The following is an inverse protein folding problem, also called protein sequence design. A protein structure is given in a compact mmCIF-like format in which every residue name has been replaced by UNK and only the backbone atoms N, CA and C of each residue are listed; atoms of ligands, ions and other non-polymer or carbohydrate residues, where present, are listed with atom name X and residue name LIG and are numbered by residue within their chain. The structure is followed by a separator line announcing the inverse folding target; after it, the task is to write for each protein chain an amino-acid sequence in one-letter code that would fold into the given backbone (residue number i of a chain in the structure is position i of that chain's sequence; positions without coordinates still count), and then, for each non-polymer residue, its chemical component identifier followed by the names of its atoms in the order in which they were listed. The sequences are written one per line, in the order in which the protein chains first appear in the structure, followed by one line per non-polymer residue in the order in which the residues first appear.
data_IF_646670032683
#
_entry.id   IF_646670032683
#
_cell.length_a   1.000
_cell.length_b   1.000
_cell.length_c   1.000
_cell.angle_alpha   90.00
_cell.angle_beta   90.00
_cell.angle_gamma   90.00
#
_symmetry.space_group_name_H-M   'P 1'
#
loop_
_entity.id
_entity.type
_entity.pdbx_description
1 polymer ?
#
# COMPACT_ATOMS: atom_id res chain seq x y z
N UNK A 1 4.22 31.39 -6.07
CA UNK A 1 4.43 32.43 -4.94
C UNK A 1 3.13 31.02 -4.14
N UNK A 2 3.74 30.50 -2.39
CA UNK A 2 2.63 29.89 -2.21
C UNK A 2 1.49 30.27 -1.81
N UNK A 3 0.08 30.11 -2.13
CA UNK A 3 -1.18 30.58 -1.55
C UNK A 3 -1.45 29.25 -0.66
N UNK A 4 -2.49 30.05 0.76
CA UNK A 4 -2.99 29.46 1.43
C UNK A 4 -4.95 30.01 1.24
N UNK A 5 -5.62 29.01 1.12
CA UNK A 5 -6.84 29.24 0.79
C UNK A 5 -7.75 29.01 1.95
N UNK A 6 -8.15 29.39 2.98
CA UNK A 6 -8.99 28.96 3.93
C UNK A 6 -10.30 28.29 4.03
N UNK A 7 -10.93 27.30 4.23
CA UNK A 7 -12.53 27.39 3.95
C UNK A 7 -13.42 26.80 5.89
N UNK A 8 -14.10 26.57 5.30
CA UNK A 8 -14.78 26.13 6.60
C UNK A 8 -15.66 25.27 6.19
N UNK A 9 -15.57 24.07 6.83
CA UNK A 9 -16.02 22.49 6.63
C UNK A 9 -16.62 22.36 7.70
N UNK A 10 -17.93 21.21 7.62
CA UNK A 10 -18.66 20.54 8.55
C UNK A 10 -20.10 22.05 8.85
N UNK A 11 -21.14 21.51 8.85
CA UNK A 11 -22.28 22.06 9.16
C UNK A 11 -22.41 23.07 10.54
N UNK A 12 -21.97 22.25 11.74
CA UNK A 12 -21.79 22.36 13.06
C UNK A 12 -20.69 22.62 13.34
N UNK A 13 -19.59 21.95 13.28
CA UNK A 13 -18.16 22.13 13.78
C UNK A 13 -17.72 23.09 13.22
N UNK A 14 -18.12 23.08 12.05
CA UNK A 14 -17.31 24.45 11.16
C UNK A 14 -15.61 24.64 11.16
N UNK A 15 -15.13 23.37 11.25
CA UNK A 15 -13.51 23.08 11.01
C UNK A 15 -12.97 23.74 9.97
N UNK A 16 -11.86 24.51 10.32
CA UNK A 16 -11.30 25.27 9.38
C UNK A 16 -10.24 23.66 8.52
N UNK A 17 -10.56 24.36 7.30
CA UNK A 17 -9.33 23.65 6.51
C UNK A 17 -8.97 24.25 5.41
N UNK A 18 -7.45 24.81 5.78
CA UNK A 18 -6.70 25.28 4.70
C UNK A 18 -6.16 23.99 3.18
N UNK A 19 -6.39 24.94 2.49
CA UNK A 19 -5.63 24.69 0.72
C UNK A 19 -4.49 25.56 0.67
N UNK A 20 -3.26 24.36 0.51
CA UNK A 20 -1.90 25.27 0.43
C UNK A 20 -1.65 24.79 -1.35
N UNK A 21 -1.03 25.65 -2.18
CA UNK A 21 -0.52 24.99 -3.23
C UNK A 21 0.15 26.25 -4.03
N UNK A 22 0.99 25.99 -4.84
CA UNK A 22 1.85 26.86 -5.87
C UNK A 22 1.13 27.93 -6.73
N UNK A 23 0.93 28.95 -6.65
CA UNK A 23 0.10 29.47 -8.06
C UNK A 23 0.76 29.59 -9.19
N UNK A 24 1.95 29.38 -8.88
CA UNK A 24 2.43 29.54 -10.76
C UNK A 24 2.83 27.81 -10.88
N UNK A 25 2.81 26.57 -9.95
CA UNK A 25 3.09 25.40 -10.43
C UNK A 25 1.63 24.53 -10.91
N UNK A 26 0.52 25.06 -9.94
CA UNK A 26 -0.47 24.29 -9.79
C UNK A 26 -2.00 24.57 -11.25
N UNK A 27 -2.15 23.07 -11.43
CA UNK A 27 -2.87 23.16 -12.37
C UNK A 27 -4.53 24.09 -12.03
N UNK A 28 -4.88 24.98 -12.84
CA UNK A 28 -5.64 25.82 -12.62
C UNK A 28 -7.57 24.90 -12.49
N UNK A 29 -7.57 24.05 -13.26
CA UNK A 29 -8.60 23.05 -13.67
C UNK A 29 -8.44 21.78 -12.62
N UNK A 30 -7.45 21.40 -11.78
CA UNK A 30 -7.20 20.78 -10.65
C UNK A 30 -7.79 21.74 -9.37
N UNK A 31 -6.78 22.38 -8.96
CA UNK A 31 -7.57 23.46 -8.51
C UNK A 31 -9.21 23.40 -8.41
N UNK A 32 -9.64 23.80 -9.70
CA UNK A 32 -11.22 24.48 -9.08
C UNK A 32 -11.91 22.76 -8.68
N UNK A 33 -11.49 21.76 -9.82
CA UNK A 33 -12.11 20.45 -8.97
C UNK A 33 -11.92 20.25 -7.25
N UNK A 34 -10.74 20.72 -7.40
CA UNK A 34 -10.94 20.21 -5.31
C UNK A 34 -11.21 21.48 -4.77
N UNK A 35 -11.25 22.27 -5.27
CA UNK A 35 -12.21 23.64 -4.21
C UNK A 35 -13.84 23.26 -4.35
N UNK A 36 -13.87 22.75 -5.25
CA UNK A 36 -15.75 22.65 -5.85
C UNK A 36 -16.28 21.07 -5.02
N UNK A 37 -15.43 20.38 -5.08
CA UNK A 37 -15.38 19.40 -4.09
C UNK A 37 -15.64 18.97 -3.02
N UNK A 38 -14.41 20.05 -2.27
CA UNK A 38 -14.38 20.37 -0.25
C UNK A 38 -15.55 21.21 -0.40
N UNK A 39 -15.85 22.17 -1.07
CA UNK A 39 -17.13 22.99 -0.96
C UNK A 39 -18.55 22.38 -0.94
N UNK A 40 -18.19 20.96 -1.77
CA UNK A 40 -19.47 19.80 -1.69
C UNK A 40 -19.78 18.60 -0.39
N UNK A 41 -18.50 19.43 0.33
CA UNK A 41 -18.78 18.39 1.82
C UNK A 41 -19.45 18.40 2.46
N UNK A 42 -20.99 17.74 2.41
CA UNK A 42 -21.92 17.74 3.10
C UNK A 42 -21.89 16.94 4.47
N UNK A 43 -21.28 17.33 5.70
CA UNK A 43 -20.62 16.68 6.68
C UNK A 43 -21.45 17.69 7.98
N UNK A 44 -22.25 17.18 9.16
CA UNK A 44 -21.94 18.06 10.65
C UNK A 44 -20.92 17.89 10.95
N UNK A 45 -19.61 17.29 11.30
CA UNK A 45 -18.78 17.50 11.50
C UNK A 45 -17.57 16.98 10.74
N UNK A 46 -16.43 17.68 11.03
CA UNK A 46 -15.29 17.29 10.34
C UNK A 46 -14.43 16.69 11.38
N UNK A 47 -14.64 15.21 12.05
CA UNK A 47 -13.23 15.09 12.94
C UNK A 47 -11.93 14.75 12.68
N UNK A 48 -11.33 13.90 11.37
CA UNK A 48 -10.04 14.00 11.55
C UNK A 48 -10.04 13.88 9.77
N UNK A 49 -9.04 13.76 9.08
CA UNK A 49 -8.30 13.70 7.80
C UNK A 49 -8.89 12.46 7.08
N UNK A 50 -8.84 11.50 7.96
CA UNK A 50 -9.57 10.35 7.11
C UNK A 50 -10.87 10.50 7.18
N UNK A 51 -11.60 11.07 7.41
CA UNK A 51 -13.16 11.43 6.98
C UNK A 51 -13.07 12.27 6.10
N UNK A 52 -12.28 13.53 5.51
CA UNK A 52 -12.09 13.54 4.17
C UNK A 52 -11.59 12.75 3.14
N UNK A 53 -10.16 12.07 3.77
CA UNK A 53 -9.62 10.79 2.29
C UNK A 53 -11.05 10.65 1.64
N UNK A 54 -11.47 10.05 2.68
CA UNK A 54 -12.89 8.97 2.25
C UNK A 54 -13.98 9.78 1.15
N UNK A 55 -14.38 10.62 1.29
CA UNK A 55 -15.07 11.84 0.91
C UNK A 55 -14.53 12.75 -0.35
N UNK A 56 -13.44 12.67 -0.57
CA UNK A 56 -12.98 13.29 -1.39
C UNK A 56 -12.09 12.17 -2.34
N UNK A 57 -12.43 11.17 -2.14
CA UNK A 57 -12.18 9.91 -3.24
C UNK A 57 -13.35 9.43 -4.30
N UNK A 58 -12.91 9.78 -5.46
CA UNK A 58 -13.88 9.20 -6.40
C UNK A 58 -14.37 7.51 -6.02
N UNK A 59 -13.46 6.77 -5.93
CA UNK A 59 -14.07 5.89 -5.78
C UNK A 59 -13.69 4.74 -4.53
N UNK A 60 -15.05 5.35 -3.76
CA UNK A 60 -14.85 4.92 -2.21
C UNK A 60 -14.86 3.34 -1.99
N UNK A 61 -15.56 2.48 -2.76
CA UNK A 61 -15.28 0.76 -2.18
C UNK A 61 -13.65 0.33 -3.02
N UNK A 62 -12.96 1.54 -3.43
CA UNK A 62 -11.45 0.49 -3.88
C UNK A 62 -10.67 0.49 -2.57
N UNK A 63 -9.88 -0.48 -2.08
CA UNK A 63 -9.05 -0.65 -1.15
C UNK A 63 -8.01 0.04 -1.52
N UNK A 64 -7.46 0.42 -2.48
CA UNK A 64 -5.79 1.16 -2.77
C UNK A 64 -7.01 2.88 -2.23
N UNK A 65 -6.08 3.56 -1.66
CA UNK A 65 -6.24 5.05 -1.34
C UNK A 65 -5.92 5.93 -2.99
N UNK A 66 -6.97 6.92 -3.05
CA UNK A 66 -6.36 7.56 -4.07
C UNK A 66 -5.98 8.84 -3.47
N UNK A 67 -5.55 9.15 -2.62
CA UNK A 67 -5.16 10.11 -2.19
C UNK A 67 -3.86 10.05 -1.34
N UNK A 68 -3.17 11.09 -0.74
CA UNK A 68 -2.07 10.43 -0.08
C UNK A 68 -1.96 11.50 1.04
N UNK A 69 -1.80 10.57 2.31
CA UNK A 69 -2.18 11.51 3.80
C UNK A 69 -0.04 11.54 4.22
N UNK A 70 0.13 12.44 5.17
CA UNK A 70 1.21 12.34 5.19
C UNK A 70 1.40 13.20 6.75
N UNK A 71 2.15 13.08 7.76
CA UNK A 71 2.46 14.04 9.15
C UNK A 71 3.59 14.51 8.84
N UNK A 72 4.56 14.45 7.51
CA UNK A 72 5.69 15.02 6.92
C UNK A 72 5.84 16.26 6.72
N UNK A 73 6.54 17.50 6.86
CA UNK A 73 6.21 18.59 6.47
C UNK A 73 7.43 18.68 5.06
N UNK A 74 8.49 17.58 5.27
CA UNK A 74 9.49 17.66 4.25
C UNK A 74 8.67 17.12 2.43
N UNK A 75 8.18 15.76 2.88
CA UNK A 75 7.24 15.15 1.66
C UNK A 75 5.62 16.46 1.22
N UNK A 76 5.45 17.27 1.80
CA UNK A 76 4.18 18.08 1.53
C UNK A 76 4.76 19.00 0.96
N UNK A 77 6.03 19.98 1.14
CA UNK A 77 6.72 20.45 0.65
C UNK A 77 7.47 20.12 -0.75
N UNK A 78 7.92 18.99 -0.94
CA UNK A 78 7.72 18.48 -2.33
C UNK A 78 6.90 18.31 -3.02
N UNK A 79 5.75 17.70 -2.71
CA UNK A 79 4.59 17.84 -3.16
C UNK A 79 4.08 18.90 -3.81
N UNK A 80 4.07 20.25 -3.28
CA UNK A 80 3.86 21.67 -3.74
C UNK A 80 4.42 22.26 -4.79
N UNK A 81 6.06 21.80 -4.87
CA UNK A 81 6.43 21.81 -5.75
C UNK A 81 6.70 21.17 -6.93
N UNK A 82 5.81 19.77 -6.89
CA UNK A 82 5.29 18.83 -8.03
C UNK A 82 3.95 19.57 -8.60
N UNK A 83 3.23 20.79 -8.01
CA UNK A 83 2.17 21.24 -8.58
C UNK A 83 0.76 20.36 -7.87
N UNK A 84 1.07 19.90 -6.68
CA UNK A 84 0.21 19.12 -6.03
C UNK A 84 -0.34 20.51 -5.48
N UNK A 85 -1.68 19.96 -4.50
CA UNK A 85 -2.40 20.80 -3.95
C UNK A 85 -2.39 19.94 -2.30
N UNK A 86 -2.09 20.71 -1.09
CA UNK A 86 -2.15 20.52 0.41
C UNK A 86 -3.16 20.78 0.96
N UNK A 87 -3.82 19.47 1.44
CA UNK A 87 -5.22 19.92 2.37
C UNK A 87 -5.18 20.24 3.63
N UNK A 88 -5.06 20.59 4.53
CA UNK A 88 -4.82 20.32 5.79
C UNK A 88 -6.34 20.95 6.72
N UNK A 89 -7.01 19.64 7.44
CA UNK A 89 -7.80 19.65 8.30
C UNK A 89 -7.18 20.29 9.44
N UNK A 90 -8.16 21.29 10.11
CA UNK A 90 -7.81 21.64 11.65
C UNK A 90 -8.06 20.27 12.87
N UNK A 91 -7.23 19.88 13.78
CA UNK A 91 -7.32 18.77 14.44
C UNK A 91 -6.83 17.41 14.18
N UNK A 92 -6.20 17.85 12.91
CA UNK A 92 -5.72 16.62 13.01
C UNK A 92 -3.93 16.28 12.65
N UNK A 93 -2.47 15.95 12.83
CA UNK A 93 -1.45 16.44 12.30
C UNK A 93 -1.16 15.69 11.02
N UNK A 94 -2.28 15.34 9.87
CA UNK A 94 -1.74 14.89 8.54
C UNK A 94 -2.29 15.77 7.81
N UNK A 95 -1.44 16.12 7.02
CA UNK A 95 -1.45 16.71 5.12
C UNK A 95 -2.54 15.83 4.54
N UNK A 96 -3.52 16.16 3.67
CA UNK A 96 -3.68 15.25 2.49
C UNK A 96 -3.20 16.32 1.26
N UNK A 97 -2.52 14.78 0.36
CA UNK A 97 -1.99 15.32 -0.91
C UNK A 97 -2.92 15.13 -1.52
N UNK A 98 -2.85 15.76 -2.98
CA UNK A 98 -3.60 15.62 -3.89
C UNK A 98 -3.21 16.18 -5.29
N UNK A 99 -3.25 15.44 -6.28
CA UNK A 99 -4.05 14.05 -6.74
C UNK A 99 -2.44 13.32 -6.32
N UNK A 100 -2.99 11.62 -6.23
CA UNK A 100 -1.91 10.77 -5.80
C UNK A 100 -1.92 9.74 -6.94
N UNK A 101 -0.86 9.17 -7.13
CA UNK A 101 -0.51 8.45 -8.30
C UNK A 101 0.19 6.56 -7.30
N UNK A 102 0.14 5.70 -7.68
CA UNK A 102 1.04 4.67 -6.81
C UNK A 102 2.16 4.71 -7.13
N UNK A 103 3.00 5.65 -7.84
CA UNK A 103 4.39 5.34 -7.66
C UNK A 103 4.79 6.64 -6.31
N UNK A 104 3.50 7.71 -6.13
CA UNK A 104 4.07 8.48 -4.63
C UNK A 104 3.67 7.70 -3.40
N UNK A 105 3.02 6.81 -3.65
CA UNK A 105 3.02 5.75 -2.43
C UNK A 105 4.54 4.95 -2.25
N UNK A 106 4.98 4.88 -3.47
CA UNK A 106 6.30 3.81 -2.93
C UNK A 106 7.60 4.74 -2.87
N UNK A 107 7.60 6.35 -2.67
CA UNK A 107 8.29 7.28 -2.97
C UNK A 107 8.26 7.54 -1.23
N UNK A 108 9.58 7.66 -0.66
CA UNK A 108 10.02 8.31 0.79
C UNK A 108 10.76 8.95 0.36
N UNK A 109 10.64 10.44 1.45
CA UNK A 109 11.55 11.30 1.41
C UNK A 109 13.04 10.76 1.05
N UNK A 110 13.69 10.46 2.77
CA UNK A 110 14.56 9.97 2.42
C UNK A 110 15.05 9.29 1.03
N UNK A 111 14.38 9.03 -0.16
CA UNK A 111 15.18 8.54 -1.47
C UNK A 111 15.48 9.90 -2.02
N UNK A 112 15.73 11.31 -1.04
CA UNK A 112 16.29 12.27 -2.16
C UNK A 112 17.19 12.56 -1.11
N UNK A 113 17.54 11.97 -0.21
CA UNK A 113 18.37 12.71 1.06
C UNK A 113 20.18 11.58 0.90
N UNK A 114 19.58 10.78 -0.03
CA UNK A 114 21.18 10.04 0.13
C UNK A 114 21.45 9.80 -1.55
N UNK A 115 22.38 8.93 -1.73
CA UNK A 115 22.75 8.27 -3.22
C UNK A 115 21.95 7.80 -4.26
N UNK A 116 21.86 8.36 -5.86
CA UNK A 116 20.56 7.69 -6.26
C UNK A 116 21.00 6.07 -6.47
N UNK A 117 22.09 6.06 -6.67
CA UNK A 117 22.30 4.28 -7.05
C UNK A 117 21.40 3.54 -6.07
N UNK A 118 21.94 3.60 -4.32
CA UNK A 118 21.65 3.06 -3.25
C UNK A 118 19.48 3.05 -3.77
N UNK A 119 19.06 4.59 -3.80
CA UNK A 119 18.18 4.54 -3.23
C UNK A 119 16.85 4.14 -4.47
N UNK A 120 17.75 3.77 -5.71
CA UNK A 120 16.93 3.53 -6.85
C UNK A 120 16.83 1.80 -6.41
N UNK A 121 17.95 0.84 -5.97
CA UNK A 121 17.90 -0.40 -5.37
C UNK A 121 17.12 -0.59 -4.30
N UNK A 122 16.55 0.27 -3.50
CA UNK A 122 15.82 0.35 -2.33
C UNK A 122 14.49 0.15 -2.48
N UNK A 123 14.35 1.39 -3.66
CA UNK A 123 12.99 1.45 -4.17
C UNK A 123 12.35 -0.13 -5.49
N UNK A 124 13.75 -0.63 -5.92
CA UNK A 124 13.34 -1.76 -6.35
C UNK A 124 12.75 -2.84 -5.66
N UNK A 125 13.84 -2.77 -4.60
CA UNK A 125 12.93 -3.44 -3.47
C UNK A 125 11.33 -3.30 -3.01
N UNK A 126 11.25 -2.27 -2.49
CA UNK A 126 10.16 -2.00 -2.35
C UNK A 126 8.81 -2.64 -3.32
N UNK A 127 8.58 -2.19 -4.38
CA UNK A 127 8.50 -3.09 -5.70
C UNK A 127 8.15 -4.33 -5.77
N UNK A 128 9.57 -5.07 -5.34
CA UNK A 128 9.61 -6.69 -5.58
C UNK A 128 8.92 -6.81 -4.02
N UNK A 129 8.77 -6.36 -2.90
CA UNK A 129 8.05 -6.89 -2.06
C UNK A 129 6.49 -6.61 -2.10
N UNK A 130 5.72 -5.58 -2.21
CA UNK A 130 4.94 -5.43 -2.98
C UNK A 130 3.88 -6.42 -3.16
N UNK A 131 4.93 -6.67 -4.52
CA UNK A 131 4.34 -7.77 -5.46
C UNK A 131 4.73 -9.07 -4.63
N UNK A 132 5.38 -9.22 -3.42
CA UNK A 132 5.44 -10.34 -3.10
C UNK A 132 4.44 -10.47 -1.76
N UNK A 133 4.27 -9.40 -1.40
CA UNK A 133 2.73 -9.53 -0.65
C UNK A 133 1.54 -9.91 -0.57
N UNK A 134 1.35 -9.68 -2.08
CA UNK A 134 -0.23 -9.79 -2.73
C UNK A 134 0.34 -11.51 -3.29
N UNK A 135 1.13 -11.78 -3.66
CA UNK A 135 1.50 -13.07 -4.36
C UNK A 135 1.82 -14.43 -3.62
N UNK A 136 3.24 -14.01 -2.91
CA UNK A 136 3.46 -15.11 -2.32
C UNK A 136 2.79 -16.33 -1.52
N UNK A 137 1.57 -15.74 -0.82
CA UNK A 137 1.25 -16.70 -0.16
C UNK A 137 0.04 -17.73 -1.15
N UNK A 138 -0.16 -17.20 -2.44
CA UNK A 138 -1.36 -17.29 -3.15
C UNK A 138 -0.04 -18.64 -4.47
N UNK A 139 0.84 -18.20 -4.60
CA UNK A 139 1.87 -18.71 -4.97
C UNK A 139 2.31 -20.05 -4.60
N UNK A 140 2.67 -20.21 -3.25
CA UNK A 140 2.67 -21.19 -2.12
C UNK A 140 1.29 -22.35 -2.22
N UNK A 141 0.63 -21.94 -2.40
CA UNK A 141 -0.51 -22.29 -2.26
C UNK A 141 -0.99 -23.60 -4.22
N UNK A 142 -0.40 -22.40 -5.35
CA UNK A 142 -0.46 -23.07 -6.31
C UNK A 142 0.78 -23.79 -6.23
N UNK A 143 2.13 -23.68 -6.33
CA UNK A 143 2.63 -24.77 -6.44
C UNK A 143 2.76 -26.22 -5.37
N UNK A 144 2.35 -25.83 -4.19
CA UNK A 144 2.17 -26.84 -2.82
C UNK A 144 0.86 -27.76 -3.66
N UNK A 145 0.05 -27.44 -3.82
CA UNK A 145 -1.02 -28.33 -4.18
C UNK A 145 -1.40 -28.69 -5.67
N UNK A 146 -1.28 -28.07 -6.40
CA UNK A 146 -1.69 -27.70 -7.85
C UNK A 146 -0.49 -28.06 -8.62
N UNK A 147 0.85 -27.72 -8.65
CA UNK A 147 1.84 -28.20 -9.57
C UNK A 147 3.11 -28.14 -8.51
N UNK A 148 3.29 -29.43 -8.02
CA UNK A 148 4.46 -29.85 -6.96
C UNK A 148 5.57 -30.05 -7.96
N UNK A 149 5.02 -30.53 -9.29
CA UNK A 149 6.60 -30.98 -10.14
C UNK A 149 7.40 -29.38 -10.53
N UNK A 150 6.56 -28.41 -10.10
CA UNK A 150 7.64 -27.15 -10.73
C UNK A 150 8.61 -26.84 -9.57
N UNK A 151 8.51 -27.38 -8.23
CA UNK A 151 9.48 -27.41 -7.38
C UNK A 151 10.64 -28.21 -7.39
N UNK A 152 11.74 -27.71 -7.14
CA UNK A 152 13.19 -28.92 -6.75
C UNK A 152 12.44 -30.48 -6.31
N UNK A 153 12.76 -31.50 -6.97
CA UNK A 153 12.49 -32.43 -6.26
C UNK A 153 12.70 -32.88 -5.44
N UNK A 154 14.23 -32.79 -4.48
CA UNK A 154 14.63 -32.46 -3.26
C UNK A 154 13.17 -31.40 -2.22
N UNK A 155 13.08 -30.38 -2.37
CA UNK A 155 12.26 -29.95 -1.59
C UNK A 155 10.55 -30.07 -1.88
N UNK A 156 10.37 -30.49 -3.00
CA UNK A 156 8.96 -31.28 -3.03
C UNK A 156 8.73 -32.05 -1.85
N UNK A 157 9.82 -33.23 -1.87
CA UNK A 157 9.70 -34.16 -0.96
C UNK A 157 9.93 -33.53 0.77
N UNK A 158 10.70 -33.01 0.65
CA UNK A 158 10.67 -32.41 2.13
C UNK A 158 9.58 -31.57 2.38
N UNK A 159 8.85 -30.97 1.38
CA UNK A 159 7.42 -30.33 2.00
C UNK A 159 6.50 -31.31 2.09
N UNK A 160 5.99 -32.78 1.42
CA UNK A 160 5.48 -33.14 1.49
C UNK A 160 5.63 -34.43 2.93
N UNK A 161 6.66 -34.53 3.04
CA UNK A 161 7.48 -35.55 4.62
C UNK A 161 7.32 -34.64 5.90
N UNK A 162 7.09 -33.21 5.02
CA UNK A 162 6.64 -32.30 6.99
C UNK A 162 5.26 -31.99 6.78
N UNK A 163 4.64 -32.38 6.23
CA UNK A 163 2.83 -32.23 6.13
C UNK A 163 1.77 -33.89 6.33
N UNK A 164 3.07 -34.66 6.28
CA UNK A 164 2.39 -36.29 6.66
C UNK A 164 1.53 -36.41 7.69
N UNK A 165 1.96 -35.37 9.09
CA UNK A 165 1.70 -35.13 10.26
C UNK A 165 0.31 -34.06 10.40
N UNK A 166 -0.01 -33.26 10.02
CA UNK A 166 -0.55 -31.96 9.72
C UNK A 166 -2.08 -31.83 9.24
N UNK A 167 -3.19 -32.21 10.19
CA UNK A 167 -4.74 -32.63 10.22
C UNK A 167 -4.77 -31.62 8.85
N UNK A 168 -4.58 -30.26 8.97
CA UNK A 168 -5.02 -29.21 8.09
C UNK A 168 -4.54 -29.18 6.53
N UNK A 169 -5.74 -28.93 5.06
CA UNK A 169 -4.94 -28.47 4.08
C UNK A 169 -4.02 -27.08 3.76
N UNK A 170 -3.30 -27.43 2.72
CA UNK A 170 -2.01 -26.28 2.54
C UNK A 170 -3.07 -25.48 2.27
N UNK A 171 -4.13 -24.89 1.92
CA UNK A 171 -5.29 -23.79 2.06
C UNK A 171 -5.72 -23.03 3.19
N UNK A 172 -5.92 -24.00 4.52
CA UNK A 172 -6.07 -24.11 5.58
C UNK A 172 -5.07 -23.97 6.48
N UNK A 173 -3.99 -24.34 6.21
CA UNK A 173 -2.69 -23.84 7.12
C UNK A 173 -2.44 -22.22 6.66
N UNK A 174 -2.72 -22.04 5.24
CA UNK A 174 -2.14 -20.72 4.94
C UNK A 174 -3.30 -19.72 5.32
N UNK A 175 -4.04 -19.75 5.61
CA UNK A 175 -5.21 -19.10 5.89
C UNK A 175 -4.97 -18.92 7.88
N UNK A 176 -4.89 -20.29 8.50
CA UNK A 176 -4.72 -20.13 9.73
C UNK A 176 -3.78 -19.02 10.34
N UNK A 177 -2.37 -18.88 9.31
CA UNK A 177 -1.46 -18.04 9.77
C UNK A 177 -1.20 -16.92 9.21
N UNK A 178 -1.71 -16.67 8.11
CA UNK A 178 -2.37 -15.26 7.88
C UNK A 178 -3.33 -14.48 9.01
N UNK A 179 -4.42 -15.24 8.78
CA UNK A 179 -5.37 -14.26 10.11
C UNK A 179 -4.62 -14.06 11.18
N UNK A 180 -3.35 -15.24 11.91
CA UNK A 180 -2.91 -14.84 13.26
C UNK A 180 -1.74 -13.68 12.66
N UNK A 181 -0.88 -13.62 12.02
CA UNK A 181 -0.32 -12.64 11.50
C UNK A 181 -1.25 -11.00 11.63
N UNK A 182 -2.25 -11.27 11.07
CA UNK A 182 -3.36 -9.95 11.03
C UNK A 182 -3.86 -9.94 12.47
N UNK A 183 -4.25 -10.37 13.08
CA UNK A 183 -4.40 -10.27 14.73
C UNK A 183 -3.29 -9.77 15.41
N UNK A 184 -1.89 -10.67 15.24
CA UNK A 184 -0.67 -9.73 15.96
C UNK A 184 -0.33 -8.51 15.48
N UNK A 185 -0.76 -8.08 14.43
CA UNK A 185 -0.58 -7.02 13.81
C UNK A 185 -1.58 -5.85 14.27
N UNK A 186 -3.12 -6.08 14.10
CA UNK A 186 -4.05 -5.44 14.86
C UNK A 186 -3.65 -5.05 16.17
N UNK A 187 -3.52 -6.05 16.99
CA UNK A 187 -2.90 -5.70 18.31
C UNK A 187 -1.89 -5.22 18.70
N UNK A 188 -1.00 -5.02 17.78
CA UNK A 188 0.44 -4.36 18.15
C UNK A 188 0.10 -2.79 17.88
N UNK A 189 -0.78 -2.35 17.05
CA UNK A 189 -1.13 -1.21 16.53
C UNK A 189 -1.66 -0.67 17.96
N UNK A 190 -2.73 -1.23 18.46
CA UNK A 190 -3.50 -0.63 19.82
C UNK A 190 -2.62 -0.51 21.25
N UNK A 191 -1.39 -1.19 21.19
CA UNK A 191 -0.47 -1.10 22.48
C UNK A 191 0.77 -0.26 22.27
N UNK A 192 0.52 0.29 23.81
CA UNK A 192 2.33 1.38 23.74
C UNK A 192 3.18 0.47 22.89
N UNK A 193 4.00 1.34 22.51
CA UNK A 193 5.71 1.30 21.69
C UNK A 193 5.98 -0.09 22.39
N UNK A 194 6.82 -0.16 23.76
CA UNK A 194 7.50 -0.64 24.39
C UNK A 194 6.78 -2.29 24.66
N UNK A 195 5.18 -2.41 24.82
CA UNK A 195 4.34 -3.64 24.76
C UNK A 195 4.46 -4.20 23.78
N UNK A 196 4.22 -3.11 22.51
CA UNK A 196 3.92 -3.60 21.35
C UNK A 196 5.12 -4.32 20.73
N UNK A 197 6.40 -3.91 20.63
CA UNK A 197 7.42 -4.52 20.25
C UNK A 197 7.89 -6.11 20.88
N UNK A 198 7.56 -6.20 22.14
CA UNK A 198 7.29 -7.24 23.18
C UNK A 198 6.32 -8.56 22.80
N UNK A 199 4.86 -8.18 22.55
CA UNK A 199 4.53 -8.91 21.87
C UNK A 199 4.65 -9.40 20.35
N UNK A 200 4.83 -8.37 19.33
CA UNK A 200 5.23 -8.74 18.35
C UNK A 200 6.67 -10.33 18.30
N UNK A 201 7.44 -9.57 19.05
CA UNK A 201 8.68 -10.47 18.88
C UNK A 201 8.20 -12.02 19.77
N UNK A 202 7.72 -11.84 20.79
CA UNK A 202 6.91 -13.48 21.67
C UNK A 202 5.76 -13.76 20.67
N UNK A 203 5.08 -12.95 20.88
CA UNK A 203 3.76 -13.69 19.77
C UNK A 203 4.33 -14.26 18.13
N UNK A 204 5.28 -13.68 17.41
CA UNK A 204 5.48 -14.29 16.38
C UNK A 204 6.78 -15.74 16.41
N UNK A 205 7.19 -15.63 17.70
CA UNK A 205 7.77 -16.88 17.91
C UNK A 205 7.25 -17.90 18.65
N UNK A 206 5.80 -17.45 19.60
CA UNK A 206 5.56 -18.68 20.40
C UNK A 206 4.55 -19.49 19.13
N UNK A 207 3.93 -18.33 18.34
CA UNK A 207 2.63 -18.45 17.02
C UNK A 207 3.57 -19.66 16.12
N UNK A 208 4.79 -18.95 15.49
CA UNK A 208 5.54 -20.03 14.56
C UNK A 208 5.68 -21.53 15.22
N UNK A 209 6.67 -21.29 16.57
CA UNK A 209 7.28 -22.16 16.50
C UNK A 209 6.02 -23.30 17.21
N UNK A 210 5.34 -23.04 18.29
CA UNK A 210 4.40 -23.82 19.13
C UNK A 210 3.41 -24.07 18.15
N UNK A 211 2.69 -23.87 16.87
CA UNK A 211 2.07 -24.25 15.65
C UNK A 211 3.09 -25.47 15.17
N UNK A 212 4.16 -25.20 14.92
CA UNK A 212 4.87 -26.02 14.12
C UNK A 212 4.84 -27.32 15.16
N UNK A 213 5.23 -27.09 16.29
CA UNK A 213 5.63 -28.20 16.91
C UNK A 213 4.36 -29.13 17.77
N UNK A 214 3.55 -28.21 17.43
CA UNK A 214 1.94 -28.74 17.91
C UNK A 214 1.21 -29.56 16.26
N UNK A 215 2.07 -29.49 15.39
CA UNK A 215 1.54 -30.38 13.94
C UNK A 215 0.40 -29.25 13.60
N UNK A 216 0.18 -28.15 13.97
CA UNK A 216 -0.78 -27.55 13.43
C UNK A 216 -0.64 -27.07 12.03
N UNK A 217 0.55 -26.44 11.87
CA UNK A 217 0.86 -26.10 10.33
C UNK A 217 2.72 -26.16 9.99
N UNK A 218 2.58 -26.27 8.98
CA UNK A 218 3.82 -26.95 8.65
C UNK A 218 5.22 -25.68 8.43
N UNK A 219 6.36 -25.86 8.68
CA UNK A 219 7.51 -25.20 8.74
C UNK A 219 7.34 -23.87 7.57
N UNK A 220 7.18 -24.23 6.29
CA UNK A 220 7.30 -23.74 4.85
C UNK A 220 6.37 -22.98 5.16
N UNK A 221 4.90 -22.72 5.68
CA UNK A 221 4.13 -21.91 6.19
C UNK A 221 3.90 -20.97 6.21
N UNK A 222 5.07 -21.24 7.86
CA UNK A 222 5.46 -20.24 8.64
C UNK A 222 6.46 -19.44 8.03
N UNK A 223 7.39 -19.83 7.09
CA UNK A 223 8.34 -18.95 6.60
C UNK A 223 7.40 -17.81 5.48
N UNK A 224 6.56 -18.63 4.90
CA UNK A 224 6.19 -17.76 3.56
C UNK A 224 4.97 -16.42 4.22
N UNK A 225 4.32 -17.04 5.15
CA UNK A 225 3.50 -15.98 5.74
C UNK A 225 4.32 -14.65 6.29
N UNK A 226 5.28 -15.25 7.33
CA UNK A 226 6.54 -14.81 7.95
C UNK A 226 7.24 -13.48 7.24
N UNK A 227 7.59 -14.04 5.86
CA UNK A 227 8.19 -13.37 4.69
C UNK A 227 7.02 -12.15 4.18
N UNK A 228 5.79 -12.58 3.87
CA UNK A 228 5.09 -12.12 3.96
C UNK A 228 4.57 -10.74 4.34
N UNK A 229 4.40 -11.31 6.20
CA UNK A 229 4.98 -9.97 6.66
C UNK A 229 5.67 -8.76 6.73
N UNK A 230 6.88 -9.50 6.18
CA UNK A 230 7.84 -8.41 6.59
C UNK A 230 8.36 -7.39 5.05
N UNK A 231 7.96 -8.43 4.33
CA UNK A 231 7.60 -7.69 3.18
C UNK A 231 6.33 -6.17 3.00
N UNK A 232 5.67 -6.16 3.61
CA UNK A 232 4.32 -5.61 3.60
C UNK A 232 4.99 -4.12 4.59
N UNK A 233 6.26 -4.75 5.40
CA UNK A 233 6.48 -3.72 6.22
C UNK A 233 7.94 -2.42 5.72
N UNK A 234 7.80 -3.56 4.30
CA UNK A 234 9.26 -2.09 3.36
C UNK A 234 8.51 -1.11 2.52
N UNK A 235 7.03 -1.05 2.56
CA UNK A 235 6.26 -0.14 1.87
C UNK A 235 6.18 0.71 2.49
N UNK A 236 6.39 2.17 2.63
CA UNK A 236 6.44 3.20 3.58
C UNK A 236 4.92 4.10 3.53
N UNK A 237 4.13 3.37 2.94
CA UNK A 237 3.33 4.40 3.42
C UNK A 237 2.25 3.15 3.39
N UNK A 238 1.45 3.78 5.17
CA UNK A 238 0.33 2.54 5.54
C UNK A 238 -0.58 2.15 5.18
N UNK A 239 -1.13 3.52 3.81
CA UNK A 239 -2.75 3.12 3.55
C UNK A 239 -2.58 2.20 1.86
N UNK A 240 -1.50 2.25 1.24
CA UNK A 240 -1.49 1.58 0.19
C UNK A 240 -1.02 -0.20 0.89
N UNK A 241 -0.72 -0.30 2.24
CA UNK A 241 0.13 -1.41 2.59
C UNK A 241 -1.80 -2.41 2.87
N UNK A 242 -2.35 -1.46 3.88
CA UNK A 242 -3.74 -2.07 3.98
C UNK A 242 -4.52 -2.69 2.46
N UNK A 243 -4.61 -1.61 1.47
CA UNK A 243 -4.99 -2.35 0.02
C UNK A 243 -4.36 -3.29 -0.78
N UNK A 244 -2.74 -3.37 -0.56
CA UNK A 244 -2.18 -4.94 -0.97
C UNK A 244 -2.60 -5.55 0.07
N UNK A 245 -3.10 -5.61 1.47
CA UNK A 245 -3.74 -6.96 1.89
C UNK A 245 -4.66 -7.51 1.97
N UNK A 246 -5.69 -6.69 1.65
CA UNK A 246 -6.81 -7.08 1.50
C UNK A 246 -6.87 -7.91 0.02
N UNK A 247 -6.01 -7.26 -1.09
CA UNK A 247 -5.68 -8.10 -2.43
C UNK A 247 -5.15 -9.34 -2.45
N UNK A 248 -3.88 -9.73 -1.40
CA UNK A 248 -3.77 -10.85 -1.08
C UNK A 248 -4.60 -11.73 -1.10
N UNK A 249 -5.83 -11.91 0.26
CA UNK A 249 -6.73 -12.64 -0.01
C UNK A 249 -7.62 -12.81 -0.87
N UNK A 250 -7.90 -11.92 -2.11
CA UNK A 250 -7.96 -12.06 -3.76
C UNK A 250 -7.36 -12.94 -4.29
N UNK A 251 -6.08 -13.06 -4.10
CA UNK A 251 -5.36 -13.74 -4.88
C UNK A 251 -5.22 -15.26 -3.87
N UNK A 252 -5.25 -15.00 -2.87
CA UNK A 252 -4.93 -16.69 -2.23
C UNK A 252 -6.54 -17.56 -2.35
N UNK A 253 -7.79 -16.94 -2.41
CA UNK A 253 -9.08 -17.45 -2.88
C UNK A 253 -8.84 -17.61 -4.38
N UNK A 254 -8.25 -17.41 -5.50
CA UNK A 254 -8.13 -17.32 -7.18
C UNK A 254 -6.85 -18.49 -6.78
N UNK A 255 -6.27 -18.74 -6.48
CA UNK A 255 -5.20 -19.68 -6.33
C UNK A 255 -5.41 -20.71 -5.57
N UNK A 256 -6.55 -20.83 -4.46
CA UNK A 256 -7.24 -21.92 -3.61
C UNK A 256 -8.32 -23.00 -4.90
N UNK A 257 -8.79 -21.99 -5.94
CA UNK A 257 -9.77 -22.77 -6.46
C UNK A 257 -9.18 -23.07 -7.77
N UNK A 258 -7.76 -22.07 -8.35
CA UNK A 258 -7.88 -22.24 -9.98
C UNK A 258 -5.85 -22.65 -9.83
N UNK A 259 -5.18 -23.05 -9.03
CA UNK A 259 -4.20 -23.20 -8.66
C UNK A 259 -3.10 -21.78 -9.49
N UNK A 260 -1.99 -21.99 -10.07
CA UNK A 260 -1.06 -21.01 -10.78
C UNK A 260 -2.18 -20.01 -11.97
N UNK A 261 -2.96 -21.01 -12.40
CA UNK A 261 -3.56 -19.70 -13.25
C UNK A 261 -4.66 -19.02 -12.40
N UNK A 262 -5.04 -19.67 -11.26
CA UNK A 262 -5.70 -18.57 -10.50
C UNK A 262 -4.95 -17.00 -9.87
N UNK A 263 -3.58 -17.50 -9.86
CA UNK A 263 -3.04 -16.32 -9.48
C UNK A 263 -2.69 -15.57 -10.42
N UNK A 264 -2.66 -15.61 -12.09
CA UNK A 264 -2.40 -15.22 -12.59
C UNK A 264 -3.67 -14.01 -13.08
N UNK A 265 -5.25 -14.84 -12.83
CA UNK A 265 -5.94 -14.21 -13.16
C UNK A 265 -6.34 -13.46 -12.22
N UNK A 266 -6.22 -13.51 -10.66
CA UNK A 266 -6.50 -12.74 -9.67
C UNK A 266 -5.44 -11.11 -10.39
N UNK A 267 -4.11 -10.97 -10.49
CA UNK A 267 -3.04 -10.05 -10.74
C UNK A 267 -3.91 -9.32 -12.16
N UNK A 268 -4.22 -10.27 -13.44
CA UNK A 268 -4.76 -9.23 -14.31
C UNK A 268 -6.24 -8.72 -13.74
N UNK A 269 -7.02 -9.05 -12.74
CA UNK A 269 -7.48 -8.27 -12.21
C UNK A 269 -7.28 -7.53 -11.35
N UNK A 270 -6.63 -7.48 -10.27
CA UNK A 270 -6.05 -6.20 -9.87
C UNK A 270 -5.58 -5.15 -10.63
N UNK A 271 -4.38 -5.32 -11.87
CA UNK A 271 -4.28 -4.34 -12.70
C UNK A 271 -5.29 -3.85 -13.53
N UNK A 272 -6.04 -4.35 -13.53
CA UNK A 272 -7.40 -4.01 -14.37
C UNK A 272 -7.79 -2.64 -13.55
N UNK A 273 -8.15 -3.16 -11.99
CA UNK A 273 -8.43 -2.56 -11.27
C UNK A 273 -7.85 -1.43 -10.95
N UNK A 274 -6.53 -1.27 -10.47
CA UNK A 274 -5.96 -0.18 -10.53
C UNK A 274 -5.71 1.27 -11.74
N UNK A 275 -5.92 0.20 -12.98
CA UNK A 275 -5.48 1.02 -14.29
C UNK A 275 -7.17 1.59 -14.16
N UNK A 276 -8.12 1.14 -13.86
CA UNK A 276 -9.33 1.81 -13.76
C UNK A 276 -9.50 2.95 -12.87
N UNK A 277 -8.56 3.11 -12.00
CA UNK A 277 -8.25 4.06 -10.99
C UNK A 277 -8.14 5.25 -11.47
N UNK A 278 -8.47 6.55 -10.86
CA UNK A 278 -7.88 8.32 -11.51
C UNK A 278 -7.98 8.66 -10.43
N UNK A 279 -7.09 9.41 -9.99
CA UNK A 279 -6.85 10.87 -8.74
C UNK A 279 -7.15 11.81 -9.52
N UNK A 280 -7.97 12.54 -9.01
CA UNK A 280 -8.68 13.90 -9.79
C UNK A 280 -8.51 14.34 -11.89
N UNK A 281 -8.52 13.22 -12.41
CA UNK A 281 -8.35 13.12 -13.49
C UNK A 281 -7.06 12.29 -14.07
N UNK A 282 -5.65 12.58 -12.78
CA UNK A 282 -4.73 11.75 -13.18
C UNK A 282 -4.58 9.96 -13.46
N UNK A 283 -4.28 9.56 -14.31
CA UNK A 283 -4.66 7.72 -13.98
C UNK A 283 -3.70 7.28 -12.64
N UNK A 284 -4.30 6.23 -12.19
CA UNK A 284 -3.07 5.83 -10.77
C UNK A 284 -2.22 5.53 -11.48
N UNK A 285 -2.49 4.63 -12.03
CA UNK A 285 -1.11 4.13 -12.49
C UNK A 285 0.03 4.53 -13.28
N UNK A 286 -0.17 6.10 -13.27
CA UNK A 286 1.14 7.28 -13.94
C UNK A 286 2.29 6.58 -12.78
N UNK A 287 3.39 7.03 -13.49
CA UNK A 287 3.85 7.15 -15.08
C UNK A 287 3.85 6.07 -16.14
N UNK A 288 3.59 5.03 -15.34
CA UNK A 288 3.53 3.22 -16.13
C UNK A 288 1.88 3.34 -17.21
N UNK A 289 1.08 4.26 -17.15
CA UNK A 289 0.35 4.26 -18.27
C UNK A 289 0.23 6.02 -18.62
N UNK A 290 -0.02 6.27 -19.63
CA UNK A 290 0.26 7.28 -20.17
C UNK A 290 -1.13 8.45 -20.01
N UNK A 291 -1.25 9.77 -19.61
CA UNK A 291 -2.27 10.42 -19.47
C UNK A 291 -2.46 10.78 -20.65
N UNK A 292 -3.72 11.57 -21.10
CA UNK A 292 -4.20 12.19 -22.13
C UNK A 292 -3.60 13.86 -21.51
N UNK A 293 -3.54 14.09 -20.43
CA UNK A 293 -3.08 15.27 -20.02
C UNK A 293 -1.44 15.64 -19.96
N UNK A 294 -0.50 14.67 -20.34
CA UNK A 294 0.92 14.79 -20.12
C UNK A 294 1.17 13.69 -21.21
N UNK A 295 1.56 14.45 -22.57
CA UNK A 295 2.47 13.23 -23.31
C UNK A 295 4.11 12.75 -22.66
N UNK A 296 4.46 13.69 -21.60
CA UNK A 296 5.99 13.17 -21.23
C UNK A 296 5.68 12.27 -19.69
N UNK A 297 5.82 10.93 -20.55
CA UNK A 297 6.00 10.06 -19.04
C UNK A 297 7.31 10.35 -18.13
N UNK A 298 6.71 11.03 -17.10
CA UNK A 298 8.09 11.35 -16.52
C UNK A 298 8.78 9.29 -15.65
N UNK A 299 9.73 8.94 -16.03
CA UNK A 299 10.18 8.02 -15.69
C UNK A 299 11.48 7.94 -15.08
N UNK A 300 11.90 9.19 -15.16
CA UNK A 300 13.15 9.85 -14.14
C UNK A 300 12.77 9.82 -12.97
N UNK A 301 11.71 9.54 -12.46
CA UNK A 301 11.42 9.26 -10.86
C UNK A 301 10.55 8.44 -10.27
N UNK A 302 10.82 7.62 -11.23
CA UNK A 302 9.59 6.02 -10.67
C UNK A 302 10.20 5.14 -10.37
N UNK A 303 10.59 3.65 -11.18
CA UNK A 303 11.43 3.19 -9.98
C UNK A 303 12.85 3.11 -10.18
N UNK A 304 13.46 3.80 -10.83
CA UNK A 304 14.81 3.78 -10.89
C UNK A 304 14.80 5.52 -10.84
N UNK A 305 15.68 6.29 -9.72
CA UNK A 305 15.80 7.30 -9.58
C UNK A 305 17.09 8.04 -10.33
N UNK A 306 16.97 8.89 -10.87
CA UNK A 306 18.29 9.95 -11.72
C UNK A 306 18.71 10.92 -10.95
N UNK A 307 20.01 10.58 -10.99
CA UNK A 307 21.10 12.22 -10.29
C UNK A 307 20.12 13.45 -10.23
N UNK A 308 20.11 14.01 -9.51
CA UNK A 308 19.42 15.18 -9.02
C UNK A 308 19.83 16.13 -10.32
N UNK A 309 21.07 16.22 -10.59
CA UNK A 309 21.38 17.35 -11.76
C UNK A 309 20.91 16.58 -13.30
N UNK A 310 20.46 15.60 -13.49
CA UNK A 310 19.48 15.20 -14.55
C UNK A 310 17.97 15.40 -14.25
N UNK A 311 17.58 15.42 -13.27
CA UNK A 311 16.42 15.61 -13.49
C UNK A 311 15.51 16.53 -13.60
N UNK A 312 14.55 16.97 -14.60
CA UNK A 312 14.83 18.33 -15.08
C UNK A 312 13.04 18.91 -13.99
N UNK A 313 13.09 19.39 -13.67
CA UNK A 313 12.65 20.33 -12.64
C UNK A 313 11.79 20.75 -13.12
#
# INVERSE_FOLDING_TARGET
RLKVKRKKVGRRSKTDVALLYMEDLVRPELLQKIETQVDRLDLDHLPDSGYAEQLLEKRQYSPFPQLQMTERPDKTSSALLEGRVALLPDNTPYAILLPATLNTFFQAAEDYYDRWEIMSFIRLIRFVAAFLTVTLPGLYIAFAVYHPELLPTALALKVAVTRETIPFSVIGEVLIMEIAFELLREGGIRLPSPVSSTIGIVGGIIIGSAAVDAGIVSPTVVIVSALTGICSFVIPNVSIVSGLRISKYVVIFFAAVFGLFGVWAALLLLLAHLASLTSYGIPYLYPFCSSSVNDDMDWEDSIFRLPLSEMKR
#
